data_IF_012424626546
#
_entry.id   IF_012424626546
#
_cell.length_a   1.000
_cell.length_b   1.000
_cell.length_c   1.000
_cell.angle_alpha   90.00
_cell.angle_beta   90.00
_cell.angle_gamma   90.00
#
_symmetry.space_group_name_H-M   'P 1'
#
loop_
_entity.id
_entity.type
_entity.pdbx_description
1 polymer ?
#
# COMPACT_ATOMS: atom_id res chain seq x y z
N UNK A 1 0.93 -43.61 -41.55
CA UNK A 1 0.88 -43.05 -40.74
C UNK A 1 2.15 -42.49 -39.25
N UNK A 2 3.35 -43.85 -39.06
CA UNK A 2 4.28 -43.44 -38.71
C UNK A 2 5.40 -42.98 -39.34
N UNK A 3 5.32 -43.39 -40.65
CA UNK A 3 6.22 -42.69 -41.57
C UNK A 3 6.50 -41.13 -41.63
N UNK A 4 5.11 -40.47 -41.28
CA UNK A 4 5.22 -38.98 -41.33
C UNK A 4 5.42 -38.52 -39.94
N UNK A 5 5.62 -39.30 -38.74
CA UNK A 5 6.07 -38.87 -37.58
C UNK A 5 7.31 -39.24 -37.64
N UNK A 6 7.79 -39.93 -38.34
CA UNK A 6 9.61 -40.37 -38.52
C UNK A 6 10.33 -39.08 -39.16
N UNK A 7 10.07 -38.34 -40.05
CA UNK A 7 10.49 -37.36 -41.20
C UNK A 7 10.16 -35.93 -40.05
N UNK A 8 9.33 -35.91 -38.97
CA UNK A 8 9.08 -34.96 -37.94
C UNK A 8 9.63 -35.05 -36.90
N UNK A 9 10.66 -36.10 -35.85
CA UNK A 9 10.50 -36.40 -34.99
C UNK A 9 11.36 -35.11 -34.27
N UNK A 10 11.96 -34.46 -35.06
CA UNK A 10 13.13 -33.32 -34.12
C UNK A 10 12.27 -32.24 -34.23
N UNK A 11 11.20 -31.85 -34.79
CA UNK A 11 10.16 -31.27 -34.47
C UNK A 11 9.37 -31.12 -33.46
N UNK A 12 8.99 -32.57 -33.33
CA UNK A 12 7.84 -32.76 -31.98
C UNK A 12 8.76 -32.68 -30.79
N UNK A 13 9.98 -33.16 -30.85
CA UNK A 13 10.78 -33.11 -29.81
C UNK A 13 11.25 -31.75 -29.31
N UNK A 14 11.24 -31.00 -30.15
CA UNK A 14 11.96 -29.47 -29.66
C UNK A 14 10.84 -29.00 -29.23
N UNK A 15 9.40 -29.16 -30.10
CA UNK A 15 8.36 -28.27 -29.68
C UNK A 15 7.72 -29.27 -28.22
N UNK A 16 7.98 -30.23 -27.86
CA UNK A 16 8.04 -30.85 -26.49
C UNK A 16 8.83 -30.18 -25.19
N UNK A 17 9.68 -29.86 -26.09
CA UNK A 17 11.15 -29.53 -24.76
C UNK A 17 10.40 -27.34 -24.61
N UNK A 18 10.18 -27.25 -25.63
CA UNK A 18 9.27 -25.90 -25.54
C UNK A 18 8.23 -25.60 -24.56
N UNK A 19 7.85 -26.48 -24.46
CA UNK A 19 6.00 -26.53 -23.95
C UNK A 19 6.69 -26.55 -22.28
N UNK A 20 7.77 -27.82 -22.50
CA UNK A 20 8.10 -27.82 -20.93
C UNK A 20 8.50 -26.59 -20.59
N UNK A 21 9.43 -26.08 -20.78
CA UNK A 21 9.69 -24.42 -20.73
C UNK A 21 8.89 -23.34 -20.27
N UNK A 22 8.29 -23.73 -20.92
CA UNK A 22 6.88 -22.72 -21.08
C UNK A 22 5.50 -22.82 -19.97
N UNK A 23 5.42 -24.18 -19.39
CA UNK A 23 4.52 -24.81 -18.23
C UNK A 23 5.74 -24.01 -17.25
N UNK A 24 6.64 -24.60 -17.18
CA UNK A 24 7.73 -24.11 -16.33
C UNK A 24 7.45 -22.75 -15.78
N UNK A 25 7.75 -21.82 -16.65
CA UNK A 25 7.79 -20.32 -16.45
C UNK A 25 6.64 -19.99 -16.02
N UNK A 26 5.13 -20.10 -16.79
CA UNK A 26 4.08 -19.34 -16.52
C UNK A 26 3.58 -19.88 -15.00
N UNK A 27 3.78 -21.10 -14.53
CA UNK A 27 3.21 -21.79 -13.33
C UNK A 27 4.43 -21.89 -12.09
N UNK A 28 3.79 -22.46 -10.94
CA UNK A 28 4.50 -22.03 -9.47
C UNK A 28 4.75 -20.66 -9.10
N UNK A 29 5.42 -21.25 -7.71
CA UNK A 29 5.54 -19.61 -6.71
C UNK A 29 6.39 -19.08 -7.62
N UNK A 30 7.46 -19.87 -8.11
CA UNK A 30 8.45 -18.82 -8.98
C UNK A 30 7.92 -18.33 -10.23
N UNK A 31 7.13 -18.79 -10.73
CA UNK A 31 6.91 -18.44 -11.91
C UNK A 31 5.86 -17.20 -12.26
N UNK A 32 5.73 -16.66 -13.58
CA UNK A 32 5.06 -15.64 -14.25
C UNK A 32 4.08 -14.99 -13.57
N UNK A 33 3.16 -15.84 -13.58
CA UNK A 33 1.98 -15.27 -12.59
C UNK A 33 1.83 -15.04 -11.31
N UNK A 34 2.54 -15.80 -10.60
CA UNK A 34 2.85 -15.35 -9.37
C UNK A 34 3.67 -14.00 -9.00
N UNK A 35 5.01 -13.42 -9.68
CA UNK A 35 5.53 -12.55 -10.52
C UNK A 35 4.35 -11.69 -10.12
N UNK A 36 3.38 -11.42 -10.89
CA UNK A 36 2.89 -10.27 -11.16
C UNK A 36 1.86 -9.95 -9.89
N UNK A 37 1.60 -10.74 -8.95
CA UNK A 37 0.27 -11.50 -8.00
C UNK A 37 1.37 -10.48 -7.32
N UNK A 38 2.66 -11.12 -6.44
CA UNK A 38 3.80 -10.48 -5.88
C UNK A 38 3.81 -8.96 -5.80
N UNK A 39 4.39 -8.40 -7.24
CA UNK A 39 4.60 -7.22 -7.48
C UNK A 39 3.47 -6.30 -7.25
N UNK A 40 1.98 -6.50 -7.13
CA UNK A 40 0.79 -5.73 -6.97
C UNK A 40 0.63 -5.62 -5.47
N UNK A 41 1.00 -6.70 -4.76
CA UNK A 41 1.36 -6.96 -3.23
C UNK A 41 2.03 -6.38 -2.56
N UNK A 42 3.52 -6.26 -3.26
CA UNK A 42 4.34 -5.39 -2.63
C UNK A 42 4.45 -3.77 -3.01
N UNK A 43 3.42 -3.50 -4.13
CA UNK A 43 3.15 -2.31 -4.42
C UNK A 43 1.92 -1.74 -3.36
N UNK A 44 0.93 -2.23 -3.05
CA UNK A 44 -0.08 -1.80 -1.58
C UNK A 44 0.74 -2.10 -0.81
N UNK A 45 1.71 -2.80 0.07
CA UNK A 45 2.07 -2.97 0.67
C UNK A 45 3.09 -1.79 1.12
N UNK A 46 4.16 -1.23 0.09
CA UNK A 46 4.54 0.21 0.08
C UNK A 46 4.00 1.40 0.04
N UNK A 47 2.32 1.06 -0.30
CA UNK A 47 1.98 2.84 0.37
C UNK A 47 1.28 2.74 1.32
N UNK A 48 0.70 1.14 1.86
CA UNK A 48 0.62 1.25 3.59
C UNK A 48 1.62 1.59 4.40
N UNK A 49 2.52 0.94 3.94
CA UNK A 49 3.75 1.30 4.79
C UNK A 49 4.37 3.40 4.66
N UNK A 50 4.01 3.92 3.87
CA UNK A 50 4.31 5.31 3.42
C UNK A 50 3.50 6.14 4.23
N UNK A 51 2.11 5.47 4.47
CA UNK A 51 0.76 6.04 4.84
C UNK A 51 1.19 6.06 6.53
N UNK A 52 0.94 5.05 6.88
CA UNK A 52 1.78 4.51 8.36
C UNK A 52 2.73 5.07 8.51
N UNK A 53 4.06 5.73 8.08
CA UNK A 53 5.13 5.78 8.36
C UNK A 53 4.85 7.58 8.48
N UNK A 54 4.22 8.03 7.41
CA UNK A 54 3.67 9.33 7.91
C UNK A 54 2.60 9.91 8.64
N UNK A 55 1.61 8.90 9.21
CA UNK A 55 0.65 9.11 10.79
C UNK A 55 1.62 9.01 11.61
N UNK A 56 2.39 8.10 11.78
CA UNK A 56 3.87 8.10 13.37
C UNK A 56 4.59 9.21 13.47
N UNK A 57 4.91 9.62 12.23
CA UNK A 57 5.64 11.18 12.17
C UNK A 57 4.51 12.55 12.31
N UNK A 58 3.62 12.44 12.15
CA UNK A 58 2.36 13.58 12.41
C UNK A 58 2.13 13.03 14.13
N UNK A 59 2.25 12.01 14.98
CA UNK A 59 1.77 11.79 16.41
C UNK A 59 2.72 11.97 16.58
N UNK A 60 4.69 11.45 16.47
CA UNK A 60 5.48 11.88 17.23
C UNK A 60 5.95 13.40 17.50
N UNK A 61 5.29 14.34 16.07
CA UNK A 61 5.06 15.50 16.32
C UNK A 61 4.40 16.40 17.25
N UNK A 62 3.10 15.57 17.09
CA UNK A 62 2.27 16.19 18.18
C UNK A 62 2.69 15.75 19.59
N UNK A 63 3.20 14.02 19.69
CA UNK A 63 3.83 13.93 21.20
C UNK A 63 5.13 15.27 21.54
N UNK A 64 5.76 15.57 20.73
CA UNK A 64 6.85 15.91 20.89
C UNK A 64 6.34 17.65 21.86
N UNK A 65 5.24 18.36 20.89
CA UNK A 65 4.43 19.16 21.33
C UNK A 65 3.94 19.19 22.79
N UNK A 66 4.03 18.27 23.28
CA UNK A 66 3.05 17.75 25.04
C UNK A 66 4.10 17.36 25.59
N UNK A 67 5.03 16.89 25.45
CA UNK A 67 6.33 16.48 25.88
C UNK A 67 7.18 17.45 26.82
N UNK A 68 8.34 17.44 26.82
CA UNK A 68 8.85 18.22 27.81
C UNK A 68 9.26 19.53 27.61
N UNK A 69 9.12 20.00 26.16
CA UNK A 69 8.24 21.47 25.85
C UNK A 69 7.44 21.99 25.53
N UNK A 70 6.16 21.78 26.71
CA UNK A 70 4.92 21.98 26.40
C UNK A 70 4.77 23.07 25.73
N UNK A 71 4.22 23.43 24.46
CA UNK A 71 3.94 24.27 23.46
C UNK A 71 2.28 24.27 23.54
N UNK A 72 2.06 26.00 24.40
CA UNK A 72 1.21 26.08 25.69
C UNK A 72 -0.07 26.70 24.52
N UNK A 73 0.29 27.04 23.24
CA UNK A 73 -0.75 27.72 22.43
C UNK A 73 -1.42 26.16 21.57
N UNK A 74 -0.59 24.77 21.26
CA UNK A 74 -0.85 23.78 20.42
C UNK A 74 -2.07 23.03 21.84
N UNK A 75 -1.84 23.31 23.06
CA UNK A 75 -2.52 22.63 24.59
C UNK A 75 -4.17 23.90 24.40
N UNK A 76 -3.91 24.88 24.05
CA UNK A 76 -5.11 25.70 24.13
C UNK A 76 -6.00 25.32 23.15
N UNK A 77 -5.25 25.05 21.75
CA UNK A 77 -5.99 24.87 20.18
C UNK A 77 -6.78 23.73 20.60
N UNK A 78 -5.95 22.04 21.26
CA UNK A 78 -6.56 21.01 21.77
C UNK A 78 -7.79 21.19 22.86
N UNK A 79 -8.12 22.02 23.83
CA UNK A 79 -8.81 22.57 24.37
C UNK A 79 -9.75 22.99 23.88
N UNK A 80 -9.96 23.91 23.46
CA UNK A 80 -10.84 24.57 22.29
C UNK A 80 -11.70 23.83 21.29
N UNK A 81 -10.90 23.03 20.77
CA UNK A 81 -11.34 21.64 19.66
C UNK A 81 -12.21 20.90 20.72
N UNK A 82 -11.97 20.49 22.13
CA UNK A 82 -12.20 19.37 22.44
C UNK A 82 -13.47 19.49 23.62
N UNK A 83 -13.39 21.20 23.77
CA UNK A 83 -14.25 21.22 24.89
C UNK A 83 -15.34 22.63 24.32
N UNK A 84 -15.26 22.92 23.13
CA UNK A 84 -15.82 24.26 22.84
C UNK A 84 -15.07 25.17 23.51
N UNK A 85 -13.84 25.46 24.10
CA UNK A 85 -13.79 26.43 25.31
C UNK A 85 -13.61 27.62 24.12
N UNK A 86 -14.18 28.74 24.71
CA UNK A 86 -14.66 30.23 24.48
C UNK A 86 -14.33 31.06 25.22
N UNK A 87 -13.32 32.15 25.45
CA UNK A 87 -13.13 33.40 25.98
C UNK A 87 -14.40 34.53 26.54
N UNK A 88 -14.85 34.77 27.14
CA UNK A 88 -16.11 36.27 27.70
C UNK A 88 -15.64 36.98 26.16
N UNK A 89 -16.88 37.23 25.44
CA UNK A 89 -16.92 38.06 24.22
C UNK A 89 -16.36 37.41 22.85
N UNK A 90 -16.41 36.16 22.77
CA UNK A 90 -15.89 35.31 21.87
C UNK A 90 -16.93 34.46 20.78
N UNK A 91 -16.74 34.34 20.11
CA UNK A 91 -18.20 34.02 18.96
C UNK A 91 -17.70 32.64 18.57
N UNK A 92 -18.16 31.79 18.67
CA UNK A 92 -17.78 30.26 18.19
C UNK A 92 -19.24 29.87 16.97
N UNK A 93 -17.90 29.64 15.96
CA UNK A 93 -18.70 28.95 14.44
C UNK A 93 -18.47 27.74 14.35
N UNK A 94 -19.99 27.05 14.57
CA UNK A 94 -19.93 25.64 14.11
C UNK A 94 -20.02 25.59 12.13
N UNK A 95 -19.36 25.37 11.66
CA UNK A 95 -19.41 24.98 10.34
C UNK A 95 -19.48 24.01 10.22
N UNK A 96 -20.96 23.54 9.54
CA UNK A 96 -20.87 22.02 8.85
C UNK A 96 -19.96 22.17 7.98
N UNK A 97 -19.50 20.79 7.97
CA UNK A 97 -19.10 20.66 6.21
C UNK A 97 -19.80 19.25 5.95
N UNK A 98 -20.30 19.77 5.25
CA UNK A 98 -21.46 18.77 4.32
C UNK A 98 -20.34 17.77 3.33
N UNK A 99 -19.90 16.86 3.98
CA UNK A 99 -19.07 15.67 3.04
C UNK A 99 -20.15 15.40 1.97
N UNK A 100 -19.89 15.81 1.04
CA UNK A 100 -20.36 14.89 -0.13
C UNK A 100 -19.21 13.79 -0.73
#
# INVERSE_FOLDING_TARGET
MLSKIKKNYFLLISTFLILYFFFNLLDGERGLFSYFKKKEILLNLTKEEADLRNKIKDLEFKNSLLSENLDLDYVETLLREKFLFGKEGETLYIIKKNDN
#
